data_IF_542830614610
#
_entry.id   IF_542830614610
#
_cell.length_a   1.000
_cell.length_b   1.000
_cell.length_c   1.000
_cell.angle_alpha   90.00
_cell.angle_beta   90.00
_cell.angle_gamma   90.00
#
_symmetry.space_group_name_H-M   'P 1'
#
loop_
_entity.id
_entity.type
_entity.pdbx_description
1 polymer ?
#
# COMPACT_ATOMS: atom_id res chain seq x y z
N UNK A 1 -20.09 -18.04 25.43
CA UNK A 1 -19.74 -16.45 24.61
C UNK A 1 -18.61 -17.18 23.31
N UNK A 2 -17.76 -18.02 24.13
CA UNK A 2 -16.43 -18.54 22.99
C UNK A 2 -16.65 -19.96 21.74
N UNK A 3 -17.55 -20.42 22.22
CA UNK A 3 -18.72 -21.25 21.13
C UNK A 3 -19.53 -20.78 20.13
N UNK A 4 -19.54 -19.97 20.21
CA UNK A 4 -20.56 -19.32 19.36
C UNK A 4 -19.53 -18.02 18.07
N UNK A 5 -18.56 -17.55 18.55
CA UNK A 5 -17.46 -16.80 18.26
C UNK A 5 -16.62 -17.74 17.37
N UNK A 6 -16.56 -18.98 17.95
CA UNK A 6 -15.72 -20.01 16.92
C UNK A 6 -16.69 -20.79 15.89
N UNK A 7 -18.08 -21.37 16.33
CA UNK A 7 -18.85 -21.23 15.07
C UNK A 7 -19.02 -20.18 14.42
N UNK A 8 -19.16 -18.93 14.18
CA UNK A 8 -19.31 -17.76 13.50
C UNK A 8 -17.86 -17.60 12.39
N UNK A 9 -16.43 -18.03 13.40
CA UNK A 9 -15.48 -17.80 12.24
C UNK A 9 -15.09 -18.95 11.49
N UNK A 10 -15.90 -20.20 11.76
CA UNK A 10 -16.08 -21.48 11.06
C UNK A 10 -17.03 -21.27 9.95
N UNK A 11 -18.28 -20.83 9.94
CA UNK A 11 -18.96 -20.54 9.44
C UNK A 11 -18.67 -19.18 7.90
N UNK A 12 -18.24 -18.37 8.91
CA UNK A 12 -17.64 -16.99 7.72
C UNK A 12 -16.55 -17.99 6.62
N UNK A 13 -15.56 -18.46 6.97
CA UNK A 13 -14.21 -19.12 6.44
C UNK A 13 -15.06 -20.13 5.45
N UNK A 14 -16.54 -21.00 5.98
CA UNK A 14 -16.88 -21.86 4.86
C UNK A 14 -17.41 -21.35 3.92
N UNK A 15 -18.31 -20.13 4.43
CA UNK A 15 -18.98 -19.11 2.97
C UNK A 15 -18.37 -18.51 2.28
N UNK A 16 -17.02 -18.08 3.12
CA UNK A 16 -15.98 -17.58 1.79
C UNK A 16 -15.09 -18.86 0.67
N UNK A 17 -14.96 -19.87 1.33
CA UNK A 17 -14.46 -20.88 0.60
C UNK A 17 -15.78 -21.50 -0.55
N UNK A 18 -16.60 -21.42 -0.66
CA UNK A 18 -17.74 -21.57 -0.90
C UNK A 18 -18.02 -20.71 -2.28
N UNK A 19 -18.05 -19.54 -2.04
CA UNK A 19 -18.14 -18.18 -2.80
C UNK A 19 -16.99 -18.52 -3.73
N UNK A 20 -15.65 -18.55 -3.11
CA UNK A 20 -14.47 -18.36 -4.17
C UNK A 20 -14.16 -19.13 -4.76
N UNK A 21 -14.68 -20.41 -4.71
CA UNK A 21 -14.60 -22.05 -5.38
C UNK A 21 -15.93 -22.08 -6.42
N UNK A 22 -16.90 -21.47 -6.30
CA UNK A 22 -17.80 -20.84 -7.24
C UNK A 22 -17.53 -19.84 -8.27
N UNK A 23 -17.18 -19.23 -7.77
CA UNK A 23 -16.56 -17.72 -8.57
C UNK A 23 -15.57 -18.25 -9.42
N UNK A 24 -14.31 -18.55 -8.96
CA UNK A 24 -13.20 -19.58 -9.71
C UNK A 24 -13.85 -20.36 -10.80
N UNK A 25 -14.86 -21.10 -10.42
CA UNK A 25 -15.65 -22.59 -11.42
C UNK A 25 -15.93 -21.52 -12.76
N UNK A 26 -16.83 -20.53 -12.57
CA UNK A 26 -17.14 -19.83 -13.25
C UNK A 26 -16.67 -18.76 -14.20
N UNK A 27 -15.62 -18.26 -13.73
CA UNK A 27 -14.27 -17.20 -14.32
C UNK A 27 -12.80 -18.01 -15.03
N UNK A 28 -13.36 -19.03 -14.33
CA UNK A 28 -11.61 -19.94 -15.05
C UNK A 28 -11.71 -19.89 -16.22
N UNK A 29 -10.63 -19.18 -16.89
CA UNK A 29 -10.22 -19.18 -18.45
C UNK A 29 -10.36 -20.43 -18.86
N UNK A 30 -10.65 -21.52 -18.99
CA UNK A 30 -10.44 -23.10 -19.51
C UNK A 30 -9.47 -22.67 -20.72
N UNK A 31 -10.21 -21.89 -21.81
CA UNK A 31 -9.72 -21.65 -23.47
C UNK A 31 -8.39 -20.91 -23.37
N UNK A 32 -7.55 -21.02 -22.45
CA UNK A 32 -6.23 -20.27 -22.64
C UNK A 32 -5.21 -21.29 -23.27
N UNK A 33 -4.32 -21.35 -24.12
CA UNK A 33 -3.45 -21.52 -24.14
C UNK A 33 -1.90 -21.83 -23.43
N UNK A 34 -1.34 -22.92 -22.92
CA UNK A 34 -0.71 -23.23 -22.27
C UNK A 34 0.66 -22.15 -22.37
N UNK A 35 1.01 -20.63 -23.45
CA UNK A 35 1.85 -20.00 -23.23
C UNK A 35 1.06 -18.70 -22.61
N UNK A 36 -0.50 -18.48 -23.11
CA UNK A 36 -1.48 -17.33 -22.38
C UNK A 36 -1.07 -17.70 -20.98
N UNK A 37 -1.02 -19.01 -20.27
CA UNK A 37 -1.30 -18.96 -19.12
C UNK A 37 0.54 -18.71 -18.27
N UNK A 38 1.31 -18.91 -18.71
CA UNK A 38 2.83 -18.38 -18.71
C UNK A 38 2.78 -16.80 -18.74
N UNK A 39 2.26 -15.79 -19.73
CA UNK A 39 2.48 -14.49 -19.90
C UNK A 39 1.27 -14.08 -18.98
N UNK A 40 0.45 -14.79 -18.45
CA UNK A 40 -0.72 -14.37 -17.87
C UNK A 40 -0.11 -14.30 -15.81
N UNK A 41 0.29 -15.13 -15.66
CA UNK A 41 1.16 -15.81 -14.59
C UNK A 41 2.25 -14.62 -14.44
N UNK A 42 3.07 -14.52 -15.67
CA UNK A 42 4.49 -13.83 -15.39
C UNK A 42 3.84 -12.23 -15.30
N UNK A 43 2.75 -11.93 -15.68
CA UNK A 43 2.19 -10.10 -15.61
C UNK A 43 1.86 -10.12 -14.14
N UNK A 44 1.43 -11.34 -13.92
CA UNK A 44 0.96 -11.34 -12.07
C UNK A 44 2.27 -11.37 -10.85
N UNK A 45 2.84 -12.26 -11.20
CA UNK A 45 4.02 -12.68 -10.66
C UNK A 45 5.54 -11.42 -10.10
N UNK A 46 5.96 -11.15 -11.83
CA UNK A 46 6.90 -10.28 -12.09
C UNK A 46 6.23 -8.57 -12.32
N UNK A 47 5.23 -8.12 -13.12
CA UNK A 47 5.19 -7.40 -13.24
C UNK A 47 4.54 -6.77 -12.00
N UNK A 48 3.02 -7.06 -11.91
CA UNK A 48 2.14 -6.57 -10.65
C UNK A 48 2.36 -6.68 -9.39
N UNK A 49 3.29 -7.77 -9.14
CA UNK A 49 3.88 -8.04 -7.77
C UNK A 49 4.89 -7.02 -8.08
N UNK A 50 5.66 -7.26 -8.64
CA UNK A 50 7.29 -6.24 -8.60
C UNK A 50 7.22 -4.75 -8.97
N UNK A 51 5.84 -3.77 -9.67
CA UNK A 51 5.24 -2.80 -9.15
C UNK A 51 5.29 -2.67 -7.82
N UNK A 52 4.39 -2.98 -7.35
CA UNK A 52 3.85 -3.33 -5.67
C UNK A 52 5.08 -3.06 -4.89
N UNK A 53 5.67 -4.00 -4.81
CA UNK A 53 7.46 -3.73 -4.01
C UNK A 53 7.88 -3.04 -4.37
N UNK A 54 8.50 -1.94 -5.55
CA UNK A 54 8.87 -1.24 -5.95
C UNK A 54 8.47 -0.26 -5.19
N UNK A 55 7.33 0.11 -5.83
CA UNK A 55 6.48 0.95 -5.79
C UNK A 55 6.31 1.81 -3.92
N UNK A 56 6.22 0.22 -3.20
CA UNK A 56 6.23 0.24 -1.54
C UNK A 56 7.36 0.64 -1.11
N UNK A 57 8.53 0.13 -1.62
CA UNK A 57 10.23 0.11 -1.27
C UNK A 57 10.29 2.06 -1.15
N UNK A 58 9.92 2.55 -2.58
CA UNK A 58 10.03 3.98 -2.59
C UNK A 58 9.19 4.58 -1.49
N UNK A 59 7.99 4.22 -1.23
CA UNK A 59 6.82 5.39 -0.84
C UNK A 59 7.59 4.81 0.32
N UNK A 60 7.82 3.84 1.46
CA UNK A 60 8.04 3.55 2.58
C UNK A 60 9.41 4.35 2.93
N UNK A 61 10.28 4.31 1.80
CA UNK A 61 11.83 5.16 2.23
C UNK A 61 11.62 6.49 2.28
N UNK A 62 10.52 7.01 1.38
CA UNK A 62 10.63 8.32 1.14
C UNK A 62 9.26 8.78 1.81
N UNK A 63 8.61 8.66 2.01
CA UNK A 63 7.70 8.97 2.87
C UNK A 63 8.18 9.04 4.62
N UNK A 64 9.07 7.59 4.92
CA UNK A 64 9.45 7.55 6.62
C UNK A 64 10.50 8.84 6.34
N UNK A 65 11.11 9.21 5.30
CA UNK A 65 12.43 10.43 5.09
C UNK A 65 11.27 11.86 5.47
N UNK A 66 10.09 12.11 4.35
CA UNK A 66 9.56 13.33 4.22
C UNK A 66 9.22 13.61 6.31
N UNK A 67 8.82 12.58 6.56
CA UNK A 67 7.98 12.39 7.63
C UNK A 67 8.78 12.83 8.82
N UNK A 68 10.28 12.18 9.11
CA UNK A 68 11.57 12.50 9.69
C UNK A 68 11.97 13.30 9.58
N UNK A 69 12.08 14.17 8.30
CA UNK A 69 12.44 15.89 8.20
C UNK A 69 11.25 17.02 8.79
N UNK A 70 10.02 16.42 8.95
CA UNK A 70 9.06 17.45 9.17
C UNK A 70 9.35 17.15 10.82
N UNK A 71 9.18 16.17 11.59
CA UNK A 71 9.72 16.16 12.79
C UNK A 71 10.90 16.63 13.26
N UNK A 72 12.03 17.34 12.62
CA UNK A 72 13.67 17.70 12.45
C UNK A 72 13.42 19.24 12.87
N UNK A 73 13.37 20.49 13.86
CA UNK A 73 13.44 21.41 13.73
C UNK A 73 14.39 22.05 14.07
N UNK A 74 14.89 22.89 13.18
CA UNK A 74 15.98 23.44 13.13
C UNK A 74 16.14 24.78 13.92
N UNK A 75 17.20 25.31 14.19
CA UNK A 75 16.86 26.75 15.18
C UNK A 75 16.65 28.11 14.36
N UNK A 76 16.39 27.56 12.68
CA UNK A 76 16.09 28.87 12.14
C UNK A 76 14.03 28.69 12.02
N UNK A 77 13.74 29.22 12.48
CA UNK A 77 12.04 29.00 12.02
C UNK A 77 11.30 29.57 10.85
N UNK A 78 12.21 30.11 9.83
CA UNK A 78 11.93 30.61 8.63
C UNK A 78 12.25 29.29 7.75
N UNK A 79 13.20 28.30 7.77
CA UNK A 79 13.82 27.40 7.52
C UNK A 79 12.67 25.93 7.65
N UNK A 80 12.25 26.23 9.33
CA UNK A 80 11.11 24.94 9.58
C UNK A 80 9.45 25.49 8.78
N UNK A 81 9.73 26.45 8.62
CA UNK A 81 8.34 26.96 8.02
C UNK A 81 8.21 26.75 6.43
N UNK A 82 9.40 27.14 5.72
CA UNK A 82 9.89 26.67 3.97
C UNK A 82 9.24 25.26 4.31
N UNK A 83 10.35 24.42 5.05
CA UNK A 83 10.54 23.18 5.15
C UNK A 83 8.86 22.32 4.94
N UNK A 84 8.44 23.03 6.30
CA UNK A 84 6.84 22.05 6.20
C UNK A 84 5.52 22.73 5.59
N UNK A 85 5.94 23.67 4.71
CA UNK A 85 4.81 23.73 3.85
C UNK A 85 5.27 23.10 2.63
N UNK A 86 6.76 23.33 1.83
CA UNK A 86 7.25 21.87 0.56
C UNK A 86 6.23 20.65 1.23
N UNK A 87 7.21 20.13 2.35
CA UNK A 87 6.01 18.77 2.20
C UNK A 87 4.72 18.68 2.48
N UNK A 88 4.13 19.21 2.55
CA UNK A 88 2.57 19.65 3.14
C UNK A 88 1.95 19.98 1.98
N UNK A 89 2.82 20.66 0.88
CA UNK A 89 2.19 21.14 -0.87
C UNK A 89 2.01 19.40 -1.39
N UNK A 90 3.24 19.20 -1.25
CA UNK A 90 3.83 17.75 -1.73
C UNK A 90 2.47 16.89 -1.34
N UNK A 91 2.54 16.21 0.03
CA UNK A 91 1.23 15.74 0.46
C UNK A 91 -0.01 15.97 -0.35
N UNK A 92 -0.50 16.98 -0.03
CA UNK A 92 -1.63 17.64 -0.70
C UNK A 92 -2.05 17.15 -2.41
N UNK A 93 -0.94 17.36 -2.86
CA UNK A 93 -1.18 17.08 -4.48
C UNK A 93 -0.92 16.13 -4.62
N UNK A 94 -0.12 14.99 -3.92
CA UNK A 94 -0.45 13.52 -4.53
C UNK A 94 -1.26 12.96 -3.85
N UNK A 95 -1.91 13.28 -2.67
CA UNK A 95 -3.20 12.69 -2.50
C UNK A 95 -4.68 13.07 -2.59
N UNK A 96 -4.16 14.90 -3.63
CA UNK A 96 -5.44 15.68 -3.84
C UNK A 96 -5.84 15.06 -5.36
N UNK A 97 -4.57 14.24 -6.02
CA UNK A 97 -4.80 13.91 -7.70
C UNK A 97 -4.94 12.48 -8.02
N UNK A 98 -5.46 12.13 -8.75
CA UNK A 98 -6.33 10.48 -9.29
C UNK A 98 -4.80 10.35 -9.54
N UNK A 99 -4.64 9.03 -9.04
CA UNK A 99 -3.08 8.12 -9.67
C UNK A 99 -3.15 7.96 -11.21
N UNK A 100 -4.08 7.84 -11.78
CA UNK A 100 -4.26 7.93 -13.17
C UNK A 100 -3.49 8.94 -14.21
N UNK A 101 -3.68 9.80 -13.67
CA UNK A 101 -3.52 11.10 -14.04
C UNK A 101 -1.97 11.07 -13.54
N UNK A 102 -1.71 11.37 -12.63
CA UNK A 102 0.07 11.24 -12.08
C UNK A 102 0.76 10.73 -13.01
N UNK A 103 0.38 9.29 -13.49
CA UNK A 103 1.09 7.85 -14.26
C UNK A 103 1.19 8.74 -15.95
N UNK A 104 0.21 9.26 -16.00
CA UNK A 104 -0.44 9.94 -17.46
C UNK A 104 1.07 11.35 -17.31
N UNK A 105 1.01 11.77 -16.87
CA UNK A 105 1.97 13.39 -16.79
C UNK A 105 3.09 12.58 -16.39
N UNK A 106 3.81 12.28 -15.69
CA UNK A 106 4.74 11.07 -15.60
C UNK A 106 5.51 10.89 -16.77
N UNK A 107 4.82 9.67 -17.44
CA UNK A 107 4.71 8.89 -18.61
C UNK A 107 5.52 10.10 -19.66
N UNK A 108 5.15 11.03 -19.85
CA UNK A 108 5.21 12.54 -20.32
C UNK A 108 6.31 13.03 -19.95
N UNK A 109 6.21 13.67 -18.67
CA UNK A 109 7.71 14.34 -18.27
C UNK A 109 8.77 13.71 -18.36
N UNK A 110 8.53 12.45 -18.16
CA UNK A 110 9.81 11.27 -18.22
C UNK A 110 10.08 10.34 -19.39
N UNK A 111 10.72 10.86 -20.05
CA UNK A 111 11.20 10.06 -21.29
C UNK A 111 12.58 8.74 -21.30
N UNK A 112 13.53 9.37 -20.34
CA UNK A 112 14.66 8.27 -20.42
C UNK A 112 14.23 6.97 -20.05
N UNK A 113 13.02 6.68 -19.25
CA UNK A 113 13.19 5.27 -18.55
C UNK A 113 12.20 4.78 -19.41
N UNK A 114 11.68 3.43 -19.52
CA UNK A 114 10.75 2.70 -19.82
C UNK A 114 9.81 2.70 -18.95
N UNK A 115 8.31 2.76 -19.56
CA UNK A 115 6.88 2.82 -18.96
C UNK A 115 6.96 2.22 -17.43
N UNK A 116 7.71 0.90 -17.62
CA UNK A 116 7.59 0.02 -15.91
C UNK A 116 8.27 0.32 -14.89
N UNK A 117 9.55 1.61 -15.40
CA UNK A 117 10.21 2.12 -14.28
C UNK A 117 9.23 3.46 -13.71
N UNK A 118 9.12 4.11 -14.91
CA UNK A 118 8.02 5.03 -14.33
C UNK A 118 6.84 4.92 -13.48
N UNK A 119 5.83 3.74 -14.37
CA UNK A 119 4.73 3.31 -13.30
C UNK A 119 5.39 2.85 -11.86
N UNK A 120 6.78 2.31 -11.21
CA UNK A 120 6.99 2.10 -10.24
C UNK A 120 7.94 3.33 -9.67
N UNK A 121 7.87 4.58 -9.92
CA UNK A 121 8.33 5.96 -9.66
C UNK A 121 6.83 6.64 -9.05
N UNK A 122 6.16 6.24 -10.21
CA UNK A 122 4.67 7.04 -9.84
C UNK A 122 3.98 6.52 -8.96
N UNK A 123 3.51 5.19 -8.80
CA UNK A 123 3.24 4.87 -7.58
C UNK A 123 4.19 5.30 -6.18
N UNK A 124 5.17 4.78 -6.57
CA UNK A 124 6.22 5.00 -4.89
C UNK A 124 6.00 6.84 -4.57
N UNK A 125 6.08 7.69 -5.84
CA UNK A 125 5.98 9.14 -5.02
C UNK A 125 4.46 9.39 -4.72
N UNK A 126 3.74 8.37 -5.41
CA UNK A 126 2.58 8.22 -4.48
C UNK A 126 2.13 8.19 -3.11
N UNK A 127 2.41 6.90 -3.32
CA UNK A 127 2.86 5.98 -2.05
C UNK A 127 3.58 6.84 -0.71
N UNK A 128 4.77 7.53 -0.95
CA UNK A 128 5.48 8.34 -0.24
C UNK A 128 4.29 9.66 0.66
N UNK A 129 3.69 9.80 0.26
CA UNK A 129 2.54 11.30 0.50
C UNK A 129 1.63 9.98 1.66
N UNK A 130 1.32 9.24 1.35
CA UNK A 130 0.50 8.67 2.16
C UNK A 130 0.88 7.58 3.29
N UNK A 131 2.54 7.63 3.13
CA UNK A 131 3.52 6.75 4.00
C UNK A 131 3.70 8.12 5.57
N UNK A 132 3.97 9.28 4.65
CA UNK A 132 4.39 10.34 5.39
C UNK A 132 3.01 11.25 5.80
N UNK A 133 1.67 10.93 5.54
CA UNK A 133 0.97 11.01 6.36
C UNK A 133 0.47 10.20 7.63
N UNK A 134 0.82 9.12 7.53
CA UNK A 134 0.44 7.68 8.46
C UNK A 134 1.61 7.61 9.31
N UNK A 135 2.84 8.10 9.15
CA UNK A 135 3.83 8.27 10.05
C UNK A 135 3.50 9.53 10.98
N UNK A 136 3.37 10.34 10.28
CA UNK A 136 2.65 11.72 11.16
C UNK A 136 1.59 11.66 11.87
N UNK A 137 0.33 11.18 11.47
CA UNK A 137 -0.47 10.86 12.04
C UNK A 137 -0.39 10.22 13.59
N UNK A 138 0.48 9.14 13.28
CA UNK A 138 0.69 7.84 14.56
C UNK A 138 1.45 8.44 15.64
N UNK A 139 2.19 9.14 15.30
CA UNK A 139 2.99 10.07 15.97
C UNK A 139 1.83 10.76 16.75
N UNK A 140 1.36 11.70 15.74
CA UNK A 140 0.28 12.45 16.81
C UNK A 140 -0.66 11.96 17.31
N UNK A 141 -1.24 10.80 17.13
CA UNK A 141 -2.12 10.27 17.76
C UNK A 141 -1.76 9.67 19.19
N UNK A 142 -0.29 9.58 19.65
CA UNK A 142 -0.13 9.12 21.07
C UNK A 142 -0.48 10.59 22.10
N UNK A 143 -0.71 10.62 23.10
CA UNK A 143 -1.06 11.51 24.23
C UNK A 143 -0.10 12.46 24.56
N UNK A 144 -0.43 13.72 24.57
CA UNK A 144 0.40 14.84 24.74
C UNK A 144 1.28 14.99 26.08
N UNK A 145 0.45 14.39 26.95
CA UNK A 145 0.83 14.20 28.56
C UNK A 145 1.86 13.09 28.23
N UNK A 146 2.05 12.25 27.44
CA UNK A 146 3.50 11.14 27.91
C UNK A 146 4.73 12.22 27.59
N UNK A 147 4.64 12.75 26.44
CA UNK A 147 5.46 13.80 26.24
C UNK A 147 5.98 14.91 27.31
N UNK A 148 4.85 15.21 27.91
CA UNK A 148 4.86 16.45 29.05
C UNK A 148 5.43 15.39 30.54
N UNK A 149 4.92 14.53 30.73
CA UNK A 149 5.75 13.59 31.60
C UNK A 149 6.63 13.57 31.61
N UNK A 150 7.37 12.91 30.59
CA UNK A 150 8.59 12.28 30.52
C UNK A 150 9.45 13.90 30.49
N UNK A 151 8.86 15.05 29.76
CA UNK A 151 9.66 15.98 30.41
C UNK A 151 10.12 16.81 31.59
N UNK A 152 9.00 16.17 32.51
CA UNK A 152 9.04 16.80 33.40
C UNK A 152 10.05 15.88 34.51
N UNK A 153 10.12 15.05 34.00
CA UNK A 153 11.30 14.13 35.11
C UNK A 153 12.70 14.50 34.46
N UNK A 154 12.79 15.41 33.56
CA UNK A 154 13.58 15.41 32.69
C UNK A 154 14.48 14.98 31.61
N UNK A 155 13.73 14.25 31.30
CA UNK A 155 14.32 13.85 29.96
C UNK A 155 14.41 14.68 28.55
N UNK A 156 15.26 14.49 27.67
CA UNK A 156 15.53 14.83 26.77
C UNK A 156 14.44 14.90 26.09
N UNK A 157 13.81 16.22 25.26
CA UNK A 157 13.10 15.51 24.14
C UNK A 157 13.41 14.13 23.41
N UNK A 158 14.91 13.77 23.14
CA UNK A 158 15.06 12.87 21.81
C UNK A 158 14.90 11.72 22.77
N UNK A 159 15.44 11.57 23.56
CA UNK A 159 15.19 10.65 24.88
C UNK A 159 13.82 10.10 25.06
N UNK A 160 12.76 11.01 25.32
CA UNK A 160 11.50 10.97 25.25
C UNK A 160 10.77 10.36 24.01
N UNK A 161 11.43 10.84 23.02
CA UNK A 161 10.60 10.89 21.46
C UNK A 161 11.12 9.09 21.53
N UNK A 162 12.15 9.19 21.57
CA UNK A 162 13.03 7.45 21.20
C UNK A 162 12.23 6.71 21.98
N UNK A 163 12.51 6.59 23.37
CA UNK A 163 11.99 5.66 24.21
C UNK A 163 10.76 5.85 24.76
N UNK A 164 9.50 6.29 24.69
CA UNK A 164 8.36 6.61 24.86
C UNK A 164 7.31 6.68 24.33
N UNK A 165 7.02 7.98 22.97
CA UNK A 165 6.72 8.41 21.79
C UNK A 165 6.89 7.11 20.79
N UNK A 166 8.09 7.32 20.22
CA UNK A 166 8.49 6.15 19.07
C UNK A 166 7.58 4.23 18.80
N UNK A 167 8.03 3.60 20.49
CA UNK A 167 7.62 2.26 20.45
C UNK A 167 6.06 2.55 20.54
N UNK A 168 5.22 3.13 20.58
CA UNK A 168 3.90 3.36 21.18
C UNK A 168 3.13 3.99 19.67
N UNK A 169 3.77 4.87 18.80
CA UNK A 169 3.94 5.37 17.70
C UNK A 169 3.55 4.06 16.06
N UNK A 170 4.60 3.13 15.94
CA UNK A 170 5.01 2.38 15.83
C UNK A 170 4.02 1.20 15.50
N UNK A 171 3.03 1.26 17.04
CA UNK A 171 2.19 -0.10 16.84
C UNK A 171 0.82 0.46 16.26
N UNK A 172 1.05 1.81 15.97
CA UNK A 172 -0.54 2.57 15.19
C UNK A 172 -0.27 2.98 13.56
N UNK A 173 1.10 3.17 13.85
CA UNK A 173 1.37 3.00 12.10
C UNK A 173 1.68 1.78 11.50
N UNK A 174 2.12 0.67 11.98
CA UNK A 174 2.73 -0.39 11.01
C UNK A 174 1.07 -1.13 10.47
N UNK A 175 0.19 -1.05 11.51
CA UNK A 175 -1.30 -2.06 10.74
C UNK A 175 -1.54 -0.66 9.55
N UNK A 176 -1.46 0.85 9.61
CA UNK A 176 -1.65 1.38 8.47
C UNK A 176 -0.72 1.36 7.12
N UNK A 177 0.47 1.00 7.22
CA UNK A 177 1.35 0.93 6.23
C UNK A 177 1.17 -0.25 5.43
N UNK A 178 0.15 -1.29 6.15
CA UNK A 178 -0.24 -2.83 5.69
C UNK A 178 -1.40 -2.43 4.92
N UNK A 179 -2.16 -1.61 5.06
CA UNK A 179 -3.31 -1.27 4.53
C UNK A 179 -2.98 -0.47 3.25
N UNK A 180 -1.73 0.79 3.42
CA UNK A 180 -1.37 1.39 2.71
C UNK A 180 -0.50 0.11 0.95
N UNK A 181 0.09 -0.53 1.55
CA UNK A 181 0.71 -1.97 1.02
C UNK A 181 -0.41 -2.41 0.19
N UNK A 182 -1.67 -2.63 0.73
CA UNK A 182 -2.72 -3.29 -0.26
C UNK A 182 -3.64 -2.02 -0.93
N UNK A 183 -3.44 -0.96 -0.63
CA UNK A 183 -3.88 -0.08 -1.41
C UNK A 183 -2.68 0.27 -2.64
N UNK A 184 -1.77 0.20 -2.37
CA UNK A 184 -1.10 -0.07 -3.64
C UNK A 184 -1.29 -1.11 -4.69
N UNK A 185 -1.18 -2.41 -4.30
CA UNK A 185 -0.99 -3.15 -4.94
C UNK A 185 -2.36 -3.19 -5.68
N UNK A 186 -3.84 -2.79 -5.35
CA UNK A 186 -4.73 -2.49 -6.05
C UNK A 186 -4.28 -1.32 -7.03
N UNK A 187 -3.62 -0.37 -6.87
CA UNK A 187 -3.53 0.81 -7.74
C UNK A 187 -2.64 0.49 -8.68
N UNK A 188 -1.95 -0.94 -8.34
CA UNK A 188 -0.79 -1.09 -10.17
C UNK A 188 -2.10 -1.74 -11.23
N UNK A 189 -3.15 -1.85 -10.54
CA UNK A 189 -4.20 -2.18 -12.24
C UNK A 189 -4.32 -0.99 -12.55
N UNK A 190 -3.93 0.18 -12.60
CA UNK A 190 -4.09 1.32 -13.71
C UNK A 190 -3.04 1.85 -14.23
N UNK A 191 -1.94 0.61 -14.28
CA UNK A 191 -0.62 1.12 -14.93
C UNK A 191 -1.14 0.75 -16.55
N UNK A 192 -1.74 0.19 -16.90
CA UNK A 192 -2.21 -0.36 -18.25
C UNK A 192 -2.35 0.89 -19.21
N UNK A 193 -2.54 2.04 -18.14
CA UNK A 193 -2.37 3.32 -18.97
C UNK A 193 -1.38 3.95 -20.07
N UNK A 194 -0.53 3.61 -19.12
CA UNK A 194 0.89 3.79 -19.53
C UNK A 194 1.74 2.91 -20.41
N UNK A 195 0.18 1.85 -20.63
CA UNK A 195 1.17 0.93 -21.65
C UNK A 195 2.05 -0.72 -20.76
N UNK A 196 1.78 -0.35 -19.82
CA UNK A 196 2.72 -1.64 -18.69
C UNK A 196 1.81 -2.75 -18.93
N UNK A 197 2.27 -4.08 -19.18
CA UNK A 197 1.14 -4.98 -19.55
C UNK A 197 1.36 -5.66 -17.56
N UNK A 198 0.65 -5.30 -16.94
CA UNK A 198 0.18 -5.65 -15.88
C UNK A 198 -0.91 -6.77 -15.54
N UNK A 199 -1.06 -7.75 -14.65
CA UNK A 199 -2.25 -8.54 -15.10
C UNK A 199 -3.23 -8.15 -15.39
N UNK A 200 -4.02 -6.96 -14.94
CA UNK A 200 -5.68 -6.27 -15.13
C UNK A 200 -5.45 -5.83 -16.89
N UNK A 201 -4.33 -5.39 -17.46
CA UNK A 201 -4.14 -5.37 -19.24
C UNK A 201 -3.98 -6.37 -19.57
N UNK A 202 -2.92 -7.13 -19.07
CA UNK A 202 -3.03 -8.69 -19.97
C UNK A 202 -4.71 -9.10 -20.22
N UNK A 203 -5.03 -9.52 -19.14
CA UNK A 203 -6.11 -10.10 -18.67
C UNK A 203 -7.43 -9.57 -19.83
N UNK A 204 -7.54 -7.92 -20.16
CA UNK A 204 -8.47 -7.03 -20.77
C UNK A 204 -7.92 -7.82 -22.56
N UNK A 205 -6.73 -7.80 -22.60
CA UNK A 205 -6.14 -8.08 -23.81
C UNK A 205 -6.62 -9.24 -24.63
N UNK A 206 -6.20 -10.49 -23.64
CA UNK A 206 -7.44 -11.43 -23.53
C UNK A 206 -8.59 -12.15 -23.41
N UNK A 207 -9.13 -10.76 -22.91
CA UNK A 207 -10.72 -10.83 -22.94
C UNK A 207 -11.39 -10.28 -24.60
N UNK A 208 -10.42 -9.28 -25.34
CA UNK A 208 -10.47 -8.77 -26.42
C UNK A 208 -10.05 -9.96 -27.81
N UNK A 209 -9.30 -10.78 -27.61
CA UNK A 209 -9.00 -11.89 -28.18
C UNK A 209 -10.11 -13.52 -28.03
N UNK A 210 -10.21 -13.24 -27.17
CA UNK A 210 -11.40 -14.37 -27.20
C UNK A 210 -13.02 -13.92 -26.83
N UNK A 211 -13.09 -13.12 -27.16
CA UNK A 211 -14.77 -12.53 -26.69
C UNK A 211 -15.29 -12.90 -25.57
N UNK A 212 -14.24 -12.71 -24.67
CA UNK A 212 -15.04 -13.90 -23.27
C UNK A 212 -14.78 -12.75 -22.02
N UNK A 213 -15.76 -13.01 -21.46
CA UNK A 213 -15.08 -12.09 -19.67
C UNK A 213 -14.48 -12.55 -19.11
N UNK A 214 -14.24 -13.68 -18.81
CA UNK A 214 -13.55 -14.60 -17.88
C UNK A 214 -12.20 -14.33 -17.40
N UNK A 215 -11.25 -13.81 -18.53
CA UNK A 215 -9.65 -13.68 -17.50
C UNK A 215 -10.64 -12.25 -17.05
N UNK A 216 -11.09 -11.44 -17.00
CA UNK A 216 -11.52 -9.88 -16.04
C UNK A 216 -12.14 -10.41 -14.89
N UNK A 217 -12.60 -11.59 -14.84
CA UNK A 217 -13.20 -11.96 -13.50
C UNK A 217 -12.59 -12.71 -12.84
N UNK A 218 -11.66 -13.52 -13.75
CA UNK A 218 -10.79 -14.02 -12.69
C UNK A 218 -9.61 -13.36 -12.09
N UNK A 219 -9.40 -12.44 -12.80
CA UNK A 219 -8.41 -11.58 -12.16
C UNK A 219 -8.67 -10.71 -11.59
N UNK A 220 -10.11 -10.09 -11.10
CA UNK A 220 -11.11 -10.00 -10.03
C UNK A 220 -10.94 -11.00 -8.47
N UNK A 221 -10.30 -11.85 -9.13
CA UNK A 221 -10.29 -12.91 -8.28
C UNK A 221 -9.54 -13.28 -7.65
N UNK A 222 -8.78 -13.04 -8.38
CA UNK A 222 -6.74 -13.07 -8.07
C UNK A 222 -6.54 -11.86 -7.09
N UNK A 223 -7.19 -10.58 -7.91
CA UNK A 223 -6.91 -9.46 -7.12
C UNK A 223 -7.66 -9.36 -5.25
N UNK A 224 -8.79 -10.32 -5.07
CA UNK A 224 -9.54 -10.63 -3.89
C UNK A 224 -8.42 -11.41 -3.13
N UNK A 225 -8.45 -12.17 -3.69
CA UNK A 225 -7.63 -13.62 -2.82
C UNK A 225 -6.22 -12.77 -2.34
N UNK A 226 -5.24 -12.25 -3.13
CA UNK A 226 -3.99 -12.12 -3.05
C UNK A 226 -4.14 -10.66 -1.26
N UNK A 227 -5.44 -9.45 -1.66
CA UNK A 227 -6.07 -8.79 -0.76
C UNK A 227 -6.09 -9.66 0.69
N UNK A 228 -7.02 -10.22 0.40
CA UNK A 228 -7.27 -11.21 1.82
C UNK A 228 -5.87 -11.92 2.49
N UNK A 229 -4.89 -12.35 1.90
CA UNK A 229 -4.28 -12.97 2.01
C UNK A 229 -2.71 -12.08 2.74
N UNK A 230 -2.84 -10.87 2.16
CA UNK A 230 -2.00 -9.62 2.62
C UNK A 230 -2.64 -9.01 3.68
N UNK A 231 -3.89 -9.26 3.75
CA UNK A 231 -4.76 -8.51 5.17
C UNK A 231 -4.48 -9.58 6.12
N UNK A 232 -4.52 -10.78 5.72
CA UNK A 232 -4.00 -11.68 7.03
C UNK A 232 -2.74 -12.16 7.37
N UNK A 233 -1.67 -11.51 6.47
CA UNK A 233 -0.14 -11.09 7.33
C UNK A 233 -0.31 -10.57 7.80
N UNK A 234 -0.68 -8.96 7.49
CA UNK A 234 -0.85 -7.77 8.30
C UNK A 234 -1.39 -7.91 9.68
N UNK A 235 -2.59 -8.39 9.57
CA UNK A 235 -3.39 -9.13 11.06
C UNK A 235 -2.61 -9.63 11.90
N UNK A 236 -2.25 -10.70 11.52
CA UNK A 236 -1.06 -11.45 12.47
C UNK A 236 0.17 -10.83 12.64
N UNK A 237 1.06 -9.65 12.39
CA UNK A 237 1.86 -8.80 12.41
C UNK A 237 1.37 -7.94 13.41
N UNK A 238 0.29 -7.49 13.45
CA UNK A 238 -0.33 -6.48 14.10
C UNK A 238 -0.40 -7.23 15.77
N UNK A 239 -1.02 -8.47 15.52
CA UNK A 239 -1.50 -8.97 16.72
C UNK A 239 -0.21 -9.53 17.95
N UNK A 240 1.21 -9.84 17.08
CA UNK A 240 2.28 -9.85 17.30
C UNK A 240 2.91 -8.81 18.35
N UNK A 241 2.70 -7.48 17.52
CA UNK A 241 3.29 -6.39 18.09
C UNK A 241 2.66 -5.98 19.66
N UNK A 242 1.39 -6.38 19.60
CA UNK A 242 0.63 -6.59 20.76
C UNK A 242 0.31 -7.11 22.19
N UNK A 243 1.02 -8.07 21.52
CA UNK A 243 1.25 -9.35 22.64
C UNK A 243 2.96 -9.29 23.33
N UNK A 244 3.26 -8.54 23.00
CA UNK A 244 4.92 -7.83 23.58
C UNK A 244 4.56 -6.63 24.15
N UNK A 245 3.58 -6.15 24.68
CA UNK A 245 2.96 -5.23 26.18
C UNK A 245 2.94 -5.88 27.35
#
# INVERSE_FOLDING_TARGET
MEELEKTRKILKTSFFIAVVTVAVLFAFPYDLKPKEWEIYAGSYFITTLGLTVGGATIGILLGMMLAFFKFQKTKNEVVNMIKDIIIDEYVDIMRGTPMVLQLLILSVVIVIFNNYWIAVIALGLNSAAYVEETVRSGIESIDKGQMEAARATGMPYRMAMNEIIMPQAVKNILPALVNEFITLFKETSVVGYISVMDVTMNSKSLQAAYYSVKPILFTGIIYYISVKLFSFIGKRLEMRLKEND
#
